data_IF_075955042391
#
_entry.id   IF_075955042391
#
_cell.length_a   1.000
_cell.length_b   1.000
_cell.length_c   1.000
_cell.angle_alpha   90.00
_cell.angle_beta   90.00
_cell.angle_gamma   90.00
#
_symmetry.space_group_name_H-M   'P 1'
#
loop_
_entity.id
_entity.type
_entity.pdbx_description
1 polymer ?
#
# COMPACT_ATOMS: atom_id res chain seq x y z
N UNK A 1 19.94 3.52 8.55
CA UNK A 1 18.44 3.87 8.53
C UNK A 1 18.22 4.75 6.92
N UNK A 2 18.64 6.05 7.33
CA UNK A 2 18.72 6.95 6.17
C UNK A 2 19.10 6.91 5.03
N UNK A 3 20.55 6.00 4.69
CA UNK A 3 21.30 5.74 3.48
C UNK A 3 19.99 4.63 2.99
N UNK A 4 19.80 3.57 4.08
CA UNK A 4 19.32 2.69 3.27
C UNK A 4 17.93 3.03 2.90
N UNK A 5 16.99 4.11 3.32
CA UNK A 5 16.01 4.36 3.10
C UNK A 5 16.25 5.06 1.49
N UNK A 6 16.99 5.50 1.36
CA UNK A 6 17.60 6.34 0.06
C UNK A 6 17.76 4.97 -1.03
N UNK A 7 18.55 4.37 -0.66
CA UNK A 7 19.28 3.19 -1.56
C UNK A 7 17.71 2.47 -2.19
N UNK A 8 16.94 1.94 -1.36
CA UNK A 8 15.55 1.36 -1.56
C UNK A 8 14.49 2.15 -2.32
N UNK A 9 14.61 3.27 -2.31
CA UNK A 9 14.31 4.85 -3.00
C UNK A 9 14.91 4.83 -4.21
N UNK A 10 16.26 4.29 -4.21
CA UNK A 10 17.08 4.78 -5.77
C UNK A 10 16.51 4.33 -6.64
N UNK A 11 15.19 4.44 -7.46
CA UNK A 11 15.11 3.99 -8.77
C UNK A 11 15.09 2.93 -9.40
N UNK A 12 16.26 1.86 -9.68
CA UNK A 12 16.15 0.55 -10.38
C UNK A 12 15.52 -0.63 -9.84
N UNK A 13 15.41 -0.95 -8.57
CA UNK A 13 14.49 -1.65 -8.14
C UNK A 13 13.06 -1.48 -8.40
N UNK A 14 12.72 -0.02 -8.72
CA UNK A 14 11.25 0.24 -8.93
C UNK A 14 11.01 0.82 -9.87
N UNK A 15 11.73 0.53 -11.62
CA UNK A 15 11.19 0.38 -12.84
C UNK A 15 10.72 -0.84 -13.02
N UNK A 16 11.27 -1.99 -12.87
CA UNK A 16 10.24 -3.25 -12.72
C UNK A 16 9.18 -3.28 -12.37
N UNK A 17 7.88 -3.76 -13.17
CA UNK A 17 6.88 -3.89 -13.00
C UNK A 17 6.48 -4.96 -11.96
N UNK A 18 6.88 -6.08 -12.37
CA UNK A 18 7.31 -7.00 -11.24
C UNK A 18 7.46 -6.91 -10.03
N UNK A 19 8.52 -6.12 -9.49
CA UNK A 19 9.32 -6.15 -8.39
C UNK A 19 7.61 -4.73 -7.77
N UNK A 20 7.67 -4.16 -8.22
CA UNK A 20 6.96 -3.24 -7.74
C UNK A 20 5.24 -3.60 -7.87
N UNK A 21 4.73 -4.72 -8.53
CA UNK A 21 3.48 -5.06 -8.16
C UNK A 21 3.79 -6.06 -6.68
N UNK A 22 5.09 -7.03 -6.77
CA UNK A 22 5.04 -7.77 -5.41
C UNK A 22 5.06 -6.90 -4.23
N UNK A 23 5.46 -5.66 -4.32
CA UNK A 23 5.86 -4.58 -3.07
C UNK A 23 4.01 -4.49 -3.08
N UNK A 24 3.43 -3.74 -3.57
CA UNK A 24 2.09 -3.57 -3.95
C UNK A 24 0.88 -4.99 -3.30
N UNK A 25 1.05 -6.06 -3.68
CA UNK A 25 0.74 -7.07 -3.23
C UNK A 25 1.42 -7.61 -1.52
N UNK A 26 2.61 -7.11 -1.44
CA UNK A 26 3.65 -7.02 0.25
C UNK A 26 2.31 -6.16 1.29
N UNK A 27 2.23 -4.93 0.96
CA UNK A 27 1.08 -4.41 1.25
C UNK A 27 -0.29 -4.41 1.84
N UNK A 28 -0.67 -5.58 1.11
CA UNK A 28 -1.89 -6.17 1.46
C UNK A 28 -1.58 -6.92 3.15
N UNK A 29 -0.59 -7.87 2.90
CA UNK A 29 0.02 -8.80 3.98
C UNK A 29 0.44 -7.75 5.06
N UNK A 30 0.79 -6.56 4.85
CA UNK A 30 0.88 -5.63 5.72
C UNK A 30 -0.29 -5.32 6.23
N UNK A 31 -1.81 -4.91 5.33
CA UNK A 31 -3.02 -4.61 5.70
C UNK A 31 -3.54 -6.03 6.75
N UNK A 32 -3.58 -6.91 6.33
CA UNK A 32 -4.03 -8.20 7.19
C UNK A 32 -3.59 -8.03 8.45
N UNK A 33 -2.26 -8.00 9.06
CA UNK A 33 -1.68 -8.02 10.28
C UNK A 33 -1.90 -6.91 10.92
N UNK A 34 -1.57 -5.56 10.44
CA UNK A 34 -2.34 -3.96 11.09
C UNK A 34 -3.59 -4.70 11.64
N UNK A 35 -4.80 -4.66 10.48
CA UNK A 35 -6.05 -5.23 10.95
C UNK A 35 -6.01 -5.96 11.67
N UNK A 36 -5.39 -7.42 12.14
CA UNK A 36 -5.49 -7.75 13.13
C UNK A 36 -5.58 -7.55 14.58
N UNK A 37 -4.07 -6.84 14.73
CA UNK A 37 -3.41 -6.05 15.54
C UNK A 37 -4.31 -4.88 16.41
N UNK A 38 -5.34 -4.16 15.51
CA UNK A 38 -5.76 -2.99 15.57
C UNK A 38 -7.45 -3.69 16.27
N UNK A 39 -7.79 -4.68 15.28
CA UNK A 39 -9.36 -5.54 15.64
C UNK A 39 -9.12 -5.81 16.89
N UNK A 40 -8.06 -6.13 18.06
CA UNK A 40 -8.42 -6.98 19.20
C UNK A 40 -8.31 -6.06 19.98
N UNK A 41 -7.88 -4.57 19.65
CA UNK A 41 -8.41 -3.51 20.52
C UNK A 41 -9.93 -2.94 20.26
N UNK A 42 -10.54 -2.89 19.46
CA UNK A 42 -11.69 -2.09 18.39
C UNK A 42 -12.61 -3.15 17.80
N UNK A 43 -13.44 -2.81 17.14
CA UNK A 43 -14.36 -3.71 16.38
C UNK A 43 -13.46 -3.77 14.93
N UNK A 44 -14.27 -5.29 14.11
CA UNK A 44 -13.14 -5.36 12.75
C UNK A 44 -13.50 -4.12 11.57
N UNK A 45 -14.60 -3.60 12.10
CA UNK A 45 -15.13 -3.00 10.31
C UNK A 45 -14.23 -1.41 11.32
N UNK A 46 -14.32 -0.87 12.13
CA UNK A 46 -13.63 0.49 12.49
C UNK A 46 -11.92 0.13 12.43
N UNK A 47 -11.50 -1.03 12.76
CA UNK A 47 -10.29 -1.53 12.56
C UNK A 47 -9.63 -0.84 10.67
N UNK A 48 -11.24 -1.59 10.17
CA UNK A 48 -10.66 -2.26 8.28
C UNK A 48 -10.73 -0.64 8.27
N UNK A 49 -11.46 0.55 8.48
CA UNK A 49 -11.67 1.96 7.98
C UNK A 49 -10.56 2.62 8.55
N UNK A 50 -9.73 2.31 9.48
CA UNK A 50 -8.77 3.87 10.38
C UNK A 50 -7.19 2.68 9.82
N UNK A 51 -7.37 1.63 9.80
CA UNK A 51 -5.86 1.11 9.34
C UNK A 51 -5.03 1.96 8.10
N UNK A 52 -5.82 1.92 7.05
CA UNK A 52 -5.57 2.24 5.63
C UNK A 52 -5.35 3.89 5.80
N UNK A 53 -5.87 4.97 6.20
CA UNK A 53 -5.38 6.43 6.02
C UNK A 53 -4.70 6.46 8.03
N UNK A 54 -4.60 5.44 8.75
CA UNK A 54 -3.48 5.38 9.70
C UNK A 54 -2.13 4.79 8.97
N UNK A 55 -1.85 3.92 8.49
CA UNK A 55 -1.17 3.42 7.31
C UNK A 55 -0.60 4.84 6.78
N UNK A 56 -0.84 5.17 5.71
CA UNK A 56 -1.06 6.38 4.74
C UNK A 56 -0.02 7.96 5.51
N UNK A 57 -1.25 7.96 6.75
CA UNK A 57 -0.39 9.18 7.37
C UNK A 57 0.93 9.01 8.31
N UNK A 58 0.95 7.91 8.41
CA UNK A 58 2.54 7.64 9.79
C UNK A 58 2.98 6.98 8.94
N UNK A 59 2.77 6.09 7.90
CA UNK A 59 4.42 5.33 7.26
C UNK A 59 4.56 6.41 5.84
N UNK A 60 3.63 6.33 5.10
CA UNK A 60 3.76 7.45 3.84
C UNK A 60 4.10 8.66 4.64
N UNK A 61 3.29 9.51 4.62
CA UNK A 61 3.62 10.75 5.10
C UNK A 61 4.96 10.81 5.89
N UNK A 62 5.36 9.70 6.39
CA UNK A 62 6.72 9.80 7.49
C UNK A 62 8.02 9.49 6.24
N UNK A 63 8.08 8.38 5.24
CA UNK A 63 8.70 8.70 4.45
C UNK A 63 8.92 9.87 3.63
N UNK A 64 8.08 10.07 3.37
CA UNK A 64 7.55 11.79 2.39
C UNK A 64 8.03 13.05 3.20
N UNK A 65 7.78 12.78 4.41
CA UNK A 65 8.46 13.73 5.12
C UNK A 65 10.41 13.83 5.35
N UNK A 66 10.82 12.73 5.58
CA UNK A 66 12.37 12.23 5.37
C UNK A 66 12.76 12.28 4.13
N UNK A 67 12.56 12.39 3.27
CA UNK A 67 12.97 12.19 1.99
C UNK A 67 13.56 13.95 1.91
N UNK A 68 14.57 14.20 1.29
CA UNK A 68 15.17 15.41 0.59
C UNK A 68 14.15 16.13 -0.75
N UNK A 69 13.75 17.48 -0.49
CA UNK A 69 13.76 17.92 -1.35
C UNK A 69 13.53 17.41 -2.70
N UNK A 70 14.60 17.16 -3.21
CA UNK A 70 14.82 16.84 -4.70
C UNK A 70 14.52 15.12 -5.13
N UNK A 71 14.33 14.83 -3.96
CA UNK A 71 13.85 13.35 -4.18
C UNK A 71 11.76 12.75 -3.82
N UNK A 72 11.23 14.35 -3.75
CA UNK A 72 9.86 14.41 -3.47
C UNK A 72 9.48 14.30 -5.20
N UNK A 73 8.84 13.92 -5.71
CA UNK A 73 8.17 13.26 -6.94
C UNK A 73 6.75 13.14 -6.64
N UNK A 74 5.97 13.01 -7.56
CA UNK A 74 4.87 13.01 -8.25
C UNK A 74 4.34 11.07 -7.92
N UNK A 75 5.61 10.66 -8.31
CA UNK A 75 5.62 8.86 -8.76
C UNK A 75 5.89 8.80 -7.58
N UNK A 76 6.39 8.91 -6.12
CA UNK A 76 6.58 8.85 -4.78
C UNK A 76 5.42 9.24 -3.72
N UNK A 77 4.84 10.06 -4.30
CA UNK A 77 3.24 10.18 -3.40
C UNK A 77 2.69 9.43 -4.68
N UNK A 78 2.27 9.13 -5.40
CA UNK A 78 1.12 7.94 -5.93
C UNK A 78 1.55 6.84 -5.51
N UNK A 79 2.64 6.39 -5.68
CA UNK A 79 3.32 5.14 -4.91
C UNK A 79 2.77 4.84 -3.38
N UNK A 80 3.13 5.57 -2.58
CA UNK A 80 2.46 5.91 -1.33
C UNK A 80 0.69 5.88 -1.11
N UNK A 81 0.36 6.22 -2.06
CA UNK A 81 -1.24 6.12 -2.18
C UNK A 81 -1.59 4.60 -2.82
N UNK A 82 -0.67 4.20 -3.63
CA UNK A 82 -1.31 2.24 -3.81
C UNK A 82 -0.67 1.57 -2.69
N UNK A 83 -0.03 1.84 -1.79
CA UNK A 83 0.19 1.31 -0.84
C UNK A 83 -0.32 1.24 0.09
N UNK A 84 -1.27 2.07 0.53
CA UNK A 84 -2.55 2.61 1.61
C UNK A 84 -3.93 1.81 0.60
N UNK A 85 -3.58 1.79 -0.81
CA UNK A 85 -4.62 0.72 -1.37
C UNK A 85 -4.60 -0.41 -0.71
N UNK A 86 -3.40 -1.25 -1.10
CA UNK A 86 -2.92 -2.33 -0.84
C UNK A 86 -3.37 -2.76 0.52
N UNK A 87 -2.64 -2.25 1.60
CA UNK A 87 -3.40 -2.22 2.71
C UNK A 87 -4.64 -1.69 3.24
N UNK A 88 -5.32 -0.98 2.28
CA UNK A 88 -6.99 -1.16 2.25
C UNK A 88 -7.83 -2.69 2.11
N UNK A 89 -7.11 -2.99 1.05
CA UNK A 89 -7.75 -4.55 0.28
C UNK A 89 -7.37 -5.22 1.47
N UNK A 90 -6.20 -5.42 1.98
CA UNK A 90 -6.07 -6.35 2.86
C UNK A 90 -6.67 -6.60 4.66
N UNK A 91 -6.86 -5.28 4.72
CA UNK A 91 -7.74 -4.63 5.92
C UNK A 91 -9.22 -5.50 5.32
N UNK A 92 -10.13 -4.85 4.20
CA UNK A 92 -11.36 -5.21 4.52
C UNK A 92 -11.16 -6.63 3.43
N UNK A 93 -10.14 -7.32 3.16
CA UNK A 93 -10.42 -8.47 2.75
C UNK A 93 -10.47 -9.69 3.79
N UNK A 94 -9.22 -9.39 5.15
CA UNK A 94 -9.41 -9.97 6.26
C UNK A 94 -10.60 -9.88 7.20
N UNK A 95 -11.74 -8.78 7.03
CA UNK A 95 -12.92 -8.23 7.90
C UNK A 95 -14.10 -9.26 7.39
N UNK A 96 -14.03 -9.67 5.86
CA UNK A 96 -14.83 -10.34 4.92
C UNK A 96 -14.56 -11.85 5.40
N UNK A 97 -12.94 -12.25 5.78
CA UNK A 97 -12.81 -13.51 6.11
C UNK A 97 -13.10 -13.85 7.27
N UNK A 98 -12.65 -12.78 8.40
CA UNK A 98 -13.37 -12.86 9.72
C UNK A 98 -15.04 -13.29 10.02
N UNK A 99 -16.03 -12.90 8.99
CA UNK A 99 -17.35 -13.22 9.17
C UNK A 99 -17.73 -14.42 8.16
N UNK A 100 -16.78 -15.18 7.13
CA UNK A 100 -16.83 -16.32 6.17
C UNK A 100 -17.25 -16.15 4.97
N UNK A 101 -17.22 -14.50 4.38
CA UNK A 101 -17.08 -14.04 3.51
C UNK A 101 -16.40 -14.35 2.16
N UNK A 102 -16.24 -15.33 2.27
CA UNK A 102 -15.27 -15.58 1.03
C UNK A 102 -15.28 -15.06 0.18
N UNK A 103 -16.31 -15.21 -0.65
CA UNK A 103 -16.16 -14.82 -2.02
C UNK A 103 -16.16 -13.23 -1.63
N UNK A 104 -16.54 -12.47 -1.13
CA UNK A 104 -16.26 -11.02 -1.01
C UNK A 104 -14.80 -10.47 -0.61
N UNK A 105 -14.23 -11.68 0.05
CA UNK A 105 -13.17 -11.67 0.36
C UNK A 105 -12.05 -11.69 -1.05
N UNK A 106 -12.49 -12.59 -1.86
CA UNK A 106 -12.12 -12.82 -3.13
C UNK A 106 -11.91 -12.13 -3.85
N UNK A 107 -13.20 -11.25 -4.38
CA UNK A 107 -13.38 -9.70 -4.25
C UNK A 107 -12.32 -8.85 -4.36
N UNK A 108 -12.06 -8.30 -2.93
CA UNK A 108 -11.16 -7.39 -2.73
C UNK A 108 -9.33 -7.65 -2.97
N UNK A 109 -8.98 -9.06 -3.16
CA UNK A 109 -7.95 -9.55 -3.34
C UNK A 109 -7.95 -9.01 -5.20
N UNK A 110 -8.91 -9.82 -6.00
CA UNK A 110 -8.82 -10.06 -7.04
C UNK A 110 -9.07 -8.46 -7.53
N UNK A 111 -9.45 -7.48 -7.36
CA UNK A 111 -10.00 -6.18 -7.37
C UNK A 111 -8.45 -5.12 -7.49
N UNK A 112 -7.20 -6.05 -6.51
CA UNK A 112 -6.20 -5.33 -6.71
C UNK A 112 -5.49 -5.42 -7.63
N UNK A 113 -5.84 -6.49 -9.31
CA UNK A 113 -5.54 -6.94 -10.59
C UNK A 113 -5.18 -5.54 -11.11
N UNK A 114 -6.36 -5.32 -11.28
CA UNK A 114 -6.81 -3.79 -12.44
C UNK A 114 -5.61 -2.33 -11.17
N UNK A 115 -6.14 -2.63 -9.71
CA UNK A 115 -5.51 -1.45 -9.43
C UNK A 115 -3.84 -1.24 -9.57
N UNK A 116 -3.60 -2.77 -9.78
CA UNK A 116 -1.85 -2.41 -9.99
C UNK A 116 -1.68 -2.12 -11.26
N UNK A 117 -2.34 -2.99 -12.43
CA UNK A 117 -2.38 -2.76 -13.55
C UNK A 117 -2.22 -1.05 -13.86
N UNK A 118 -3.28 -0.39 -14.21
CA UNK A 118 -3.64 1.28 -13.89
C UNK A 118 -2.63 1.59 -13.20
N UNK A 119 -2.29 1.63 -11.92
CA UNK A 119 -1.81 2.22 -11.17
C UNK A 119 -0.29 2.33 -11.44
N UNK A 120 0.11 1.06 -11.99
CA UNK A 120 1.37 1.41 -12.96
C UNK A 120 1.79 2.42 -14.48
N UNK A 121 0.50 2.36 -15.03
CA UNK A 121 0.21 2.67 -16.38
C UNK A 121 0.40 4.54 -15.49
N UNK A 122 -0.28 5.02 -14.74
CA UNK A 122 -0.13 6.01 -14.51
C UNK A 122 0.88 6.89 -13.63
N UNK A 123 1.65 6.29 -13.07
CA UNK A 123 2.81 5.69 -12.65
C UNK A 123 4.09 6.32 -13.51
N UNK A 124 3.73 5.19 -14.70
CA UNK A 124 4.96 5.46 -15.73
C UNK A 124 4.83 6.28 -16.27
N UNK A 125 3.60 7.09 -16.74
CA UNK A 125 3.10 7.87 -17.39
C UNK A 125 3.75 9.26 -16.93
N UNK A 126 4.22 9.04 -15.70
CA UNK A 126 4.25 10.96 -14.93
C UNK A 126 5.51 11.05 -14.32
N UNK A 127 6.77 9.54 -14.67
CA UNK A 127 7.89 9.23 -14.45
C UNK A 127 8.68 11.04 -15.08
N UNK A 128 9.49 12.12 -14.54
CA UNK A 128 10.54 12.77 -15.50
C UNK A 128 11.07 12.15 -15.95
N UNK A 129 11.27 12.50 -16.97
CA UNK A 129 12.59 12.12 -18.20
C UNK A 129 13.98 12.33 -17.53
#
# INVERSE_FOLDING_TARGET
MREMLRELLRADSQRDPHHWVATLAGHVYVGIVLWGVVAMGLDMWTAALIVPPAYLLLWEGLQFWMLERHYRTWALFWDGVLDAVGVAFGCFGAAFLGLNFDHMALICFLALMPVAVVGWFVREARRPC
#
